data_IF_222714660612
#
_entry.id   IF_222714660612
#
_cell.length_a   1.000
_cell.length_b   1.000
_cell.length_c   1.000
_cell.angle_alpha   90.00
_cell.angle_beta   90.00
_cell.angle_gamma   90.00
#
_symmetry.space_group_name_H-M   'P 1'
#
loop_
_entity.id
_entity.type
_entity.pdbx_description
1 polymer ?
#
# COMPACT_ATOMS: atom_id res chain seq x y z
N UNK A 1 8.61 -56.77 -1.98
CA UNK A 1 7.53 -55.79 -2.02
C UNK A 1 8.24 -55.14 -1.26
N UNK A 2 8.54 -53.49 -2.60
CA UNK A 2 8.25 -52.51 -1.86
C UNK A 2 7.54 -51.79 -1.78
N UNK A 3 6.99 -51.13 -0.80
CA UNK A 3 6.14 -49.80 -0.22
C UNK A 3 6.48 -48.71 -0.45
N UNK A 4 7.52 -48.29 -0.86
CA UNK A 4 7.88 -46.80 -0.99
C UNK A 4 6.33 -46.19 -1.13
N UNK A 5 6.14 -45.70 0.63
CA UNK A 5 5.08 -44.80 0.42
C UNK A 5 5.87 -43.29 0.49
N UNK A 6 5.64 -42.69 -0.83
CA UNK A 6 5.71 -41.10 -1.19
C UNK A 6 4.79 -40.43 -0.52
N UNK A 7 5.49 -40.35 1.05
CA UNK A 7 4.92 -39.24 1.40
C UNK A 7 5.26 -37.73 0.75
N UNK A 8 3.96 -37.02 -0.19
CA UNK A 8 3.96 -36.20 -0.64
C UNK A 8 3.75 -35.09 0.36
N UNK A 9 5.12 -34.46 0.98
CA UNK A 9 5.02 -33.52 1.70
C UNK A 9 4.47 -32.21 0.30
N UNK A 10 3.62 -32.09 0.60
CA UNK A 10 3.06 -30.70 0.36
C UNK A 10 3.73 -29.08 0.85
N UNK A 11 4.69 -29.21 0.39
CA UNK A 11 5.41 -27.98 0.59
C UNK A 11 4.66 -27.06 -0.22
N UNK A 12 3.76 -26.70 0.62
CA UNK A 12 3.25 -25.66 0.00
C UNK A 12 4.17 -24.52 1.34
N UNK A 13 5.26 -24.09 0.87
CA UNK A 13 5.66 -23.25 0.87
C UNK A 13 5.07 -22.05 1.03
N UNK A 14 4.86 -21.56 2.58
CA UNK A 14 3.73 -20.45 2.73
C UNK A 14 4.90 -19.04 1.84
N UNK A 15 4.58 -19.00 0.75
CA UNK A 15 5.44 -17.77 0.18
C UNK A 15 4.46 -16.62 0.93
N UNK A 16 4.95 -15.64 1.54
CA UNK A 16 4.39 -14.97 2.41
C UNK A 16 3.94 -13.86 1.61
N UNK A 17 2.85 -13.79 0.77
CA UNK A 17 2.87 -12.86 -0.45
C UNK A 17 2.36 -11.68 0.51
N UNK A 18 3.51 -10.78 0.02
CA UNK A 18 3.89 -9.28 0.57
C UNK A 18 3.23 -8.76 -0.51
N UNK A 19 1.78 -8.10 0.12
CA UNK A 19 0.72 -7.32 -0.58
C UNK A 19 1.27 -6.15 -0.90
N UNK A 20 1.47 -5.31 -1.91
CA UNK A 20 1.63 -4.34 -2.02
C UNK A 20 0.55 -3.53 -2.27
N UNK A 21 0.66 -2.19 -1.54
CA UNK A 21 -0.54 -1.22 -1.49
C UNK A 21 -0.13 -0.01 -1.69
N UNK A 22 -0.59 0.62 -2.48
CA UNK A 22 -1.13 2.45 -2.71
C UNK A 22 -1.53 2.65 -1.57
N UNK A 23 -0.40 3.58 -0.82
CA UNK A 23 -1.08 4.77 0.51
C UNK A 23 -1.38 6.40 -0.32
N UNK A 24 -2.04 7.01 0.13
CA UNK A 24 -2.13 8.64 -0.40
C UNK A 24 -2.38 9.18 0.81
N UNK A 25 -2.08 10.49 0.56
CA UNK A 25 -1.88 11.50 1.88
C UNK A 25 -2.68 12.56 1.41
N UNK A 26 -3.63 13.49 2.13
CA UNK A 26 -4.24 14.37 1.75
C UNK A 26 -3.16 15.86 2.32
N UNK A 27 -3.42 16.77 1.30
CA UNK A 27 -3.20 18.37 2.15
C UNK A 27 -4.78 19.28 1.91
N UNK A 28 -4.93 19.92 2.98
CA UNK A 28 -5.86 20.53 3.06
C UNK A 28 -6.96 20.09 2.30
N UNK A 29 -7.30 18.68 2.72
CA UNK A 29 -8.77 18.27 1.62
C UNK A 29 -8.50 17.44 0.63
N UNK A 30 -7.41 17.66 0.09
CA UNK A 30 -6.83 17.67 -1.25
C UNK A 30 -5.41 16.83 -1.87
N UNK A 31 -5.91 15.97 -2.67
CA UNK A 31 -4.64 14.71 -2.69
C UNK A 31 -3.54 14.96 -2.92
N UNK A 32 -2.35 14.85 -1.87
CA UNK A 32 -0.85 15.37 -2.03
C UNK A 32 0.09 14.39 -2.99
N UNK A 33 -0.11 13.15 -2.38
CA UNK A 33 0.63 12.61 -2.81
C UNK A 33 0.37 10.85 -2.41
N UNK A 34 1.15 9.83 -3.35
CA UNK A 34 1.14 8.45 -2.72
C UNK A 34 2.56 7.40 -2.50
N UNK A 35 2.29 6.97 -1.79
CA UNK A 35 3.74 5.97 -1.68
C UNK A 35 3.18 4.72 -1.77
N UNK A 36 4.22 3.61 -2.20
CA UNK A 36 3.79 2.43 -2.29
C UNK A 36 4.16 1.51 -1.09
N UNK A 37 3.61 0.65 -0.14
CA UNK A 37 4.17 0.04 1.00
C UNK A 37 3.77 -1.52 0.68
N UNK A 38 4.55 -2.62 1.41
CA UNK A 38 4.17 -3.43 1.66
C UNK A 38 2.53 -3.45 2.64
N UNK A 39 1.49 -4.13 2.90
CA UNK A 39 0.74 -4.17 3.45
C UNK A 39 1.01 -4.29 5.21
N UNK A 40 0.35 -3.33 6.36
CA UNK A 40 0.88 -3.23 7.50
C UNK A 40 2.28 -2.90 7.38
N UNK A 41 3.20 -2.48 6.65
CA UNK A 41 4.50 -1.48 7.04
C UNK A 41 4.51 -0.01 6.60
N UNK A 42 5.16 0.31 7.88
CA UNK A 42 4.75 2.18 7.63
C UNK A 42 5.69 2.66 6.72
N UNK A 43 5.18 4.06 5.96
CA UNK A 43 6.32 4.45 5.20
C UNK A 43 5.61 5.91 5.34
N UNK A 44 6.75 6.79 4.95
CA UNK A 44 7.23 8.00 5.21
C UNK A 44 6.59 8.50 4.54
N UNK A 45 5.89 9.69 4.51
CA UNK A 45 5.21 10.89 3.80
C UNK A 45 6.16 11.98 3.83
N UNK A 46 7.19 12.82 2.75
CA UNK A 46 8.20 13.80 2.86
C UNK A 46 7.05 14.83 1.48
N UNK A 47 7.43 15.99 2.13
CA UNK A 47 7.49 17.37 1.30
C UNK A 47 8.37 16.88 0.51
N UNK A 48 8.18 18.55 -0.44
CA UNK A 48 9.14 18.74 -1.41
C UNK A 48 10.75 18.80 -0.72
N UNK A 49 10.67 19.62 0.39
CA UNK A 49 12.16 19.59 1.05
C UNK A 49 12.79 18.55 1.74
N UNK A 50 11.52 17.61 2.11
CA UNK A 50 12.75 16.34 2.69
C UNK A 50 12.17 15.84 3.79
N UNK A 51 11.18 16.90 4.68
CA UNK A 51 10.51 16.72 6.01
C UNK A 51 9.45 15.95 5.75
N UNK A 52 9.28 15.21 6.91
CA UNK A 52 7.94 14.19 7.64
C UNK A 52 6.83 14.72 7.46
N UNK A 53 6.17 14.77 6.70
CA UNK A 53 4.94 14.91 6.90
C UNK A 53 3.35 14.00 7.90
N UNK A 54 4.00 12.73 7.78
CA UNK A 54 3.45 12.12 7.92
C UNK A 54 3.94 10.68 7.94
N UNK A 55 3.57 9.41 8.78
CA UNK A 55 4.30 7.83 8.69
C UNK A 55 2.12 7.26 8.48
N UNK A 56 2.77 6.68 7.47
CA UNK A 56 1.26 5.58 7.82
C UNK A 56 1.45 4.17 7.08
N UNK A 57 0.19 3.84 7.31
CA UNK A 57 0.08 2.33 6.87
C UNK A 57 -0.99 1.74 6.79
N UNK A 58 -1.47 0.25 6.18
CA UNK A 58 -2.67 -0.21 5.93
C UNK A 58 -2.49 -0.63 7.35
N UNK A 59 -3.94 -0.78 7.69
CA UNK A 59 -4.90 -1.49 8.88
C UNK A 59 -4.26 -2.83 9.19
N UNK A 60 -4.53 -3.29 7.73
CA UNK A 60 -4.43 -5.04 7.70
C UNK A 60 -3.05 -5.23 6.78
N UNK A 61 -2.68 -6.73 6.88
CA UNK A 61 -1.46 -7.20 6.13
C UNK A 61 -2.23 -7.83 4.79
N UNK A 62 -3.35 -7.59 4.63
CA UNK A 62 -3.87 -8.74 3.53
C UNK A 62 -5.00 -8.30 2.71
N UNK A 63 -5.10 -6.64 3.17
CA UNK A 63 -6.02 -6.11 1.64
C UNK A 63 -5.18 -4.53 1.83
N UNK A 64 -5.68 -4.00 0.56
CA UNK A 64 -5.60 -2.52 0.25
C UNK A 64 -7.11 -1.48 0.89
N UNK A 65 -7.72 -1.73 1.91
CA UNK A 65 -8.47 -0.71 2.31
C UNK A 65 -8.90 0.27 2.48
N UNK A 66 -7.86 0.11 4.04
CA UNK A 66 -7.86 1.22 4.58
C UNK A 66 -6.35 1.49 5.34
N UNK A 67 -6.27 3.22 5.03
CA UNK A 67 -4.77 3.90 5.59
C UNK A 67 -5.12 3.90 7.40
N UNK A 68 -4.33 3.80 8.09
CA UNK A 68 -4.06 5.08 9.03
C UNK A 68 -2.54 5.21 9.35
N UNK A 69 -2.57 6.95 10.01
CA UNK A 69 -1.45 7.89 9.91
C UNK A 69 -1.18 7.97 10.77
N UNK A 70 0.13 8.07 11.53
CA UNK A 70 0.40 9.06 12.76
C UNK A 70 1.70 10.24 12.16
N UNK A 71 1.65 10.98 13.33
CA UNK A 71 2.77 12.03 12.60
C UNK A 71 2.11 13.17 11.65
N UNK A 72 1.19 13.44 11.75
CA UNK A 72 1.03 14.14 10.71
C UNK A 72 0.77 15.56 10.98
N UNK A 73 1.62 16.25 10.02
CA UNK A 73 1.84 17.63 9.91
C UNK A 73 0.55 18.57 10.08
N UNK A 74 0.48 19.46 10.55
CA UNK A 74 -0.64 20.64 10.13
C UNK A 74 -1.29 20.69 9.01
N UNK A 75 -2.24 20.41 8.15
CA UNK A 75 -3.04 20.60 7.21
C UNK A 75 -2.78 19.17 6.38
N UNK A 76 -2.26 18.36 6.94
CA UNK A 76 -2.19 16.80 6.37
C UNK A 76 -3.09 16.18 6.66
N UNK A 77 -3.82 15.32 6.12
CA UNK A 77 -4.48 14.21 6.69
C UNK A 77 -4.39 12.77 5.93
N UNK A 78 -5.30 11.56 6.61
CA UNK A 78 -5.42 10.11 5.65
C UNK A 78 -5.67 9.98 4.47
N UNK A 79 -5.30 9.71 3.50
CA UNK A 79 -5.74 9.66 2.36
C UNK A 79 -6.47 8.02 2.34
N UNK A 80 -6.37 7.31 0.93
CA UNK A 80 -7.13 6.28 0.75
C UNK A 80 -5.90 5.48 0.49
N UNK A 81 -6.04 3.77 0.63
CA UNK A 81 -5.15 2.79 0.22
C UNK A 81 -6.17 1.81 -1.27
N UNK A 82 -5.34 1.29 -1.75
CA UNK A 82 -5.77 0.34 -2.77
C UNK A 82 -4.65 -0.53 -3.46
N UNK A 83 -5.07 -1.38 -4.01
CA UNK A 83 -4.13 -2.34 -4.33
C UNK A 83 -3.67 -2.30 -5.50
N UNK A 84 -2.32 -2.54 -5.68
CA UNK A 84 -1.20 -1.81 -7.00
C UNK A 84 -1.67 -3.27 -8.22
N UNK A 85 -2.97 -1.74 -9.03
CA UNK A 85 -3.14 -2.41 -10.27
C UNK A 85 -1.85 -3.20 -10.97
N UNK A 86 -1.47 -5.04 -11.33
CA UNK A 86 -0.69 -5.34 -12.27
C UNK A 86 -0.32 -4.35 -13.63
N UNK A 87 0.85 -4.44 -13.66
CA UNK A 87 0.95 -3.48 -15.04
C UNK A 87 0.34 -4.52 -16.56
N UNK A 88 -0.38 -3.50 -16.86
CA UNK A 88 -1.34 -4.78 -17.89
C UNK A 88 -2.64 -3.60 -17.83
N UNK A 89 -3.04 -2.99 -16.88
CA UNK A 89 -4.53 -2.25 -16.81
C UNK A 89 -3.77 -1.13 -16.98
N UNK A 90 -3.49 -0.78 -18.50
CA UNK A 90 -3.77 0.76 -18.87
C UNK A 90 -5.02 0.73 -18.74
N UNK A 91 -5.67 1.11 -17.31
CA UNK A 91 -6.54 2.14 -17.27
C UNK A 91 -5.95 3.67 -17.19
N UNK A 92 -6.41 4.33 -17.96
CA UNK A 92 -6.12 5.41 -17.67
C UNK A 92 -6.49 6.53 -16.44
N UNK A 93 -5.95 7.59 -16.55
CA UNK A 93 -6.07 8.65 -15.80
C UNK A 93 -5.38 8.58 -14.25
N UNK A 94 -4.25 9.17 -14.14
CA UNK A 94 -4.16 9.45 -12.81
C UNK A 94 -4.81 10.80 -12.87
N UNK A 95 -5.60 10.46 -11.54
CA UNK A 95 -6.93 11.61 -10.57
C UNK A 95 -5.72 12.67 -10.89
N UNK A 96 -5.86 13.67 -12.03
CA UNK A 96 -6.14 14.90 -12.11
C UNK A 96 -6.39 15.99 -11.58
N UNK A 97 -6.57 16.38 -9.90
CA UNK A 97 -7.81 17.47 -9.60
C UNK A 97 -7.84 18.87 -10.28
N UNK A 98 -7.21 18.90 -11.33
CA UNK A 98 -7.33 20.43 -12.31
C UNK A 98 -8.91 19.59 -13.63
N UNK A 99 -9.51 19.36 -13.69
CA UNK A 99 -10.45 19.06 -14.83
C UNK A 99 -11.62 19.35 -13.77
N UNK A 100 -12.15 20.41 -14.34
CA UNK A 100 -13.96 21.36 -14.42
C UNK A 100 -13.61 21.86 -12.87
#
# INVERSE_FOLDING_TARGET
>A
MQFTTIAAACLFSQVAFALTCNLSINKDGKYFKQEQAIAGREVKFKDRDGNVVGICKTTTTYNCRRVTCKDLAPGYSEGEAWDVKPSGAVGSLGYDPSSS
#
